data_IF_226059124219
#
_entry.id   IF_226059124219
#
_cell.length_a   1.000
_cell.length_b   1.000
_cell.length_c   1.000
_cell.angle_alpha   90.00
_cell.angle_beta   90.00
_cell.angle_gamma   90.00
#
_symmetry.space_group_name_H-M   'P 1'
#
loop_
_entity.id
_entity.type
_entity.pdbx_description
1 polymer ?
#
# COMPACT_ATOMS: atom_id res chain seq x y z
N UNK A 1 16.58 53.72 1.44
CA UNK A 1 16.44 53.28 0.06
C UNK A 1 17.10 51.88 -0.24
N UNK A 2 15.77 51.20 -0.74
CA UNK A 2 16.33 49.69 -1.53
C UNK A 2 17.57 49.18 -1.41
N UNK A 3 18.15 47.92 -1.51
CA UNK A 3 17.90 46.72 -1.25
C UNK A 3 18.76 45.26 -1.03
N UNK A 4 19.56 44.72 -1.02
CA UNK A 4 18.83 43.10 -1.16
C UNK A 4 18.96 42.15 -0.47
N UNK A 5 17.67 41.27 -0.60
CA UNK A 5 17.33 40.34 -0.09
C UNK A 5 17.89 39.04 -0.56
N UNK A 6 19.50 39.02 -0.63
CA UNK A 6 19.54 37.12 -1.19
C UNK A 6 18.60 36.10 -1.39
N UNK A 7 17.49 35.71 -2.09
CA UNK A 7 16.55 34.30 -2.30
C UNK A 7 17.29 33.75 -2.65
N UNK A 8 17.84 32.51 -1.64
CA UNK A 8 18.59 31.23 -1.95
C UNK A 8 17.54 30.68 -2.97
N UNK A 9 17.73 30.00 -4.06
CA UNK A 9 16.50 29.17 -4.85
C UNK A 9 16.98 27.76 -3.94
N UNK A 10 15.95 27.17 -3.78
CA UNK A 10 16.15 26.15 -3.16
C UNK A 10 16.00 25.26 -5.09
N UNK A 11 17.48 24.72 -4.35
CA UNK A 11 17.62 23.21 -5.48
C UNK A 11 16.26 22.37 -5.25
N UNK A 12 15.42 22.43 -6.07
CA UNK A 12 14.37 20.96 -6.22
C UNK A 12 15.26 20.22 -6.71
N UNK A 13 15.44 19.13 -6.10
CA UNK A 13 15.72 18.30 -6.46
C UNK A 13 14.62 17.47 -7.29
N UNK A 14 14.34 17.77 -8.65
CA UNK A 14 14.09 16.84 -9.65
C UNK A 14 14.61 15.74 -9.41
N UNK A 15 13.48 14.65 -9.44
CA UNK A 15 13.61 13.24 -9.33
C UNK A 15 13.50 12.87 -10.51
N UNK A 16 14.38 12.90 -12.15
CA UNK A 16 14.56 12.77 -13.02
C UNK A 16 14.14 11.10 -13.34
N UNK A 17 12.62 10.61 -13.25
CA UNK A 17 11.99 9.51 -13.86
C UNK A 17 12.99 9.10 -14.53
N UNK A 18 13.84 8.45 -14.99
CA UNK A 18 14.45 7.49 -15.88
C UNK A 18 13.66 6.39 -16.19
N UNK A 19 12.39 6.64 -16.86
CA UNK A 19 11.64 5.65 -17.68
C UNK A 19 12.71 5.32 -18.15
N UNK A 20 12.68 3.93 -18.33
CA UNK A 20 13.53 2.53 -18.88
C UNK A 20 12.49 2.75 -20.43
N UNK A 21 12.59 3.72 -21.24
CA UNK A 21 11.91 3.18 -22.32
C UNK A 21 12.07 1.83 -23.25
N UNK A 22 11.58 1.10 -22.94
CA UNK A 22 11.67 -0.24 -23.91
C UNK A 22 11.48 0.34 -25.63
N UNK A 23 12.59 0.06 -25.90
CA UNK A 23 13.05 0.50 -27.22
C UNK A 23 12.08 -0.47 -27.94
N UNK A 24 10.51 0.54 -28.38
CA UNK A 24 9.92 -0.50 -29.29
C UNK A 24 9.65 0.28 -30.35
N UNK A 25 10.87 0.28 -31.38
CA UNK A 25 11.06 0.52 -33.04
C UNK A 25 9.65 1.19 -33.60
N UNK A 26 10.02 1.97 -33.69
CA UNK A 26 9.26 3.34 -34.55
C UNK A 26 8.82 2.70 -36.20
N UNK A 27 8.32 1.53 -36.03
CA UNK A 27 7.81 1.46 -37.35
C UNK A 27 5.86 1.62 -37.39
N UNK A 28 6.36 2.73 -38.18
CA UNK A 28 4.61 2.98 -38.21
C UNK A 28 3.58 2.06 -38.67
N UNK A 29 3.41 1.43 -38.12
CA UNK A 29 2.47 0.36 -37.77
C UNK A 29 0.68 1.29 -37.53
N UNK A 30 0.08 1.45 -38.54
CA UNK A 30 -0.91 1.49 -38.18
C UNK A 30 -1.77 -0.14 -38.55
N UNK A 31 -1.56 -0.57 -37.29
CA UNK A 31 -1.87 -2.08 -36.99
C UNK A 31 -3.41 -1.36 -35.67
N UNK A 32 -4.01 -1.86 -37.41
CA UNK A 32 -5.66 -2.19 -36.63
C UNK A 32 -5.78 -2.41 -35.03
N UNK A 33 -6.61 -1.69 -34.48
CA UNK A 33 -7.45 -1.81 -33.13
C UNK A 33 -8.33 -3.09 -32.99
N UNK A 34 -7.99 -3.92 -34.08
CA UNK A 34 -8.99 -5.13 -33.55
C UNK A 34 -8.47 -6.72 -32.79
N UNK A 35 -7.44 -5.84 -31.63
CA UNK A 35 -7.20 -6.84 -31.03
C UNK A 35 -7.26 -6.44 -29.61
N UNK A 36 -8.23 -4.98 -29.41
CA UNK A 36 -8.54 -4.28 -28.21
C UNK A 36 -10.44 -4.39 -28.12
N UNK A 37 -10.72 -5.53 -26.73
CA UNK A 37 -11.97 -5.41 -26.59
C UNK A 37 -12.26 -3.68 -25.86
N UNK A 38 -11.62 -3.60 -25.58
CA UNK A 38 -11.73 -1.71 -25.35
C UNK A 38 -10.79 -0.92 -25.63
N UNK A 39 -10.77 0.05 -25.89
CA UNK A 39 -9.57 1.23 -26.05
C UNK A 39 -10.05 1.96 -24.82
N UNK A 40 -9.46 2.41 -23.79
CA UNK A 40 -9.48 3.59 -22.75
C UNK A 40 -8.95 4.64 -23.57
N UNK A 41 -9.86 5.48 -22.84
CA UNK A 41 -9.13 6.89 -23.07
C UNK A 41 -8.28 7.37 -22.63
N UNK A 42 -7.74 6.84 -21.15
CA UNK A 42 -6.74 7.16 -20.44
C UNK A 42 -5.71 5.63 -20.65
N UNK A 43 -4.62 5.84 -20.06
CA UNK A 43 -3.55 5.13 -19.76
C UNK A 43 -3.87 3.67 -18.32
N UNK A 44 -4.13 2.65 -18.66
CA UNK A 44 -4.43 1.32 -17.47
C UNK A 44 -4.02 2.09 -16.05
N UNK A 45 -2.91 2.60 -16.12
CA UNK A 45 -2.24 2.68 -14.83
C UNK A 45 -2.26 4.34 -14.45
N UNK A 46 -3.46 4.94 -15.16
CA UNK A 46 -3.23 6.48 -14.80
C UNK A 46 -3.16 7.05 -13.43
N UNK A 47 -4.10 6.28 -12.51
CA UNK A 47 -4.48 6.69 -11.60
C UNK A 47 -3.31 6.00 -10.47
N UNK A 48 -2.56 5.23 -10.51
CA UNK A 48 -1.71 4.16 -9.88
C UNK A 48 -0.42 5.50 -9.22
N UNK A 49 -0.27 6.32 -9.74
CA UNK A 49 1.17 7.30 -8.99
C UNK A 49 -0.38 8.11 -7.89
N UNK A 50 -1.64 8.18 -7.77
CA UNK A 50 -2.50 8.72 -7.01
C UNK A 50 -3.25 8.28 -5.90
N UNK A 51 -2.94 6.60 -6.05
CA UNK A 51 -3.65 5.77 -5.12
C UNK A 51 -2.70 6.21 -3.20
N UNK A 52 -3.76 5.96 -3.01
CA UNK A 52 -3.35 6.35 -1.30
C UNK A 52 -2.71 5.27 -1.05
N UNK A 53 -1.72 5.42 0.36
CA UNK A 53 -0.91 4.52 0.95
C UNK A 53 -1.94 3.51 1.62
N UNK A 54 -1.47 2.13 1.65
CA UNK A 54 -2.89 1.03 2.51
C UNK A 54 -2.39 1.72 3.93
N UNK A 55 -3.57 2.07 4.87
CA UNK A 55 -3.69 2.02 6.23
C UNK A 55 -2.84 1.08 7.09
N UNK A 56 -2.07 1.27 8.25
CA UNK A 56 -1.76 0.28 8.91
C UNK A 56 -2.90 -0.03 9.87
N UNK A 57 -3.61 -1.12 10.21
CA UNK A 57 -4.72 -0.95 11.51
C UNK A 57 -3.87 -1.13 12.61
N UNK A 58 -4.46 -0.72 13.95
CA UNK A 58 -4.16 -0.35 14.57
C UNK A 58 -4.41 -1.69 15.09
N UNK A 59 -2.96 -2.16 16.19
CA UNK A 59 -3.17 -3.72 16.88
C UNK A 59 -3.99 -4.10 17.62
N UNK A 60 -4.69 -3.16 18.21
CA UNK A 60 -6.05 -3.84 19.20
C UNK A 60 -6.99 -4.31 18.02
N UNK A 61 -7.77 -3.52 17.12
CA UNK A 61 -8.62 -4.17 16.33
C UNK A 61 -7.89 -5.34 15.62
N UNK A 62 -6.57 -5.31 15.28
CA UNK A 62 -6.32 -6.77 14.35
C UNK A 62 -6.04 -8.21 15.51
N UNK A 63 -6.55 -7.78 16.56
CA UNK A 63 -6.21 -8.79 17.71
C UNK A 63 -7.72 -9.08 17.78
N UNK A 64 -8.64 -7.95 17.74
CA UNK A 64 -10.02 -8.67 18.16
C UNK A 64 -10.53 -9.19 16.71
N UNK A 65 -10.39 -8.80 15.38
CA UNK A 65 -10.96 -9.28 14.77
C UNK A 65 -10.18 -10.74 14.43
N UNK A 66 -9.05 -10.85 15.11
CA UNK A 66 -8.85 -12.22 14.66
C UNK A 66 -9.39 -13.05 15.36
N UNK A 67 -9.61 -12.97 16.90
CA UNK A 67 -10.34 -13.59 17.92
C UNK A 67 -11.80 -13.66 16.91
N UNK A 68 -12.32 -13.05 17.12
CA UNK A 68 -13.93 -12.92 16.09
C UNK A 68 -13.81 -14.04 14.72
N UNK A 69 -12.52 -13.88 13.95
CA UNK A 69 -12.97 -14.72 12.61
C UNK A 69 -12.40 -16.42 13.38
N UNK A 70 -12.26 -16.25 14.83
CA UNK A 70 -11.60 -17.99 14.94
C UNK A 70 -12.40 -18.15 15.97
N UNK A 71 -13.50 -17.68 16.44
CA UNK A 71 -14.85 -17.74 17.43
C UNK A 71 -15.54 -19.16 16.35
N UNK A 72 -16.08 -18.63 15.03
CA UNK A 72 -17.05 -19.72 14.80
C UNK A 72 -16.23 -20.76 13.98
N UNK A 73 -15.18 -20.85 14.22
CA UNK A 73 -14.08 -22.16 13.76
C UNK A 73 -14.21 -23.31 15.08
N UNK A 74 -13.89 -22.52 16.47
CA UNK A 74 -13.91 -22.98 17.79
C UNK A 74 -15.09 -23.40 18.41
N UNK A 75 -16.06 -23.18 17.55
CA UNK A 75 -17.41 -23.13 18.48
C UNK A 75 -17.97 -24.29 19.83
N UNK A 76 -17.04 -25.30 18.75
CA UNK A 76 -17.70 -26.23 19.71
C UNK A 76 -16.24 -27.04 20.49
N UNK A 77 -15.13 -26.37 20.65
CA UNK A 77 -14.37 -26.77 21.26
C UNK A 77 -13.88 -25.09 21.88
N UNK A 78 -14.44 -24.97 23.44
CA UNK A 78 -14.68 -23.75 24.32
C UNK A 78 -12.93 -23.96 25.03
N UNK A 79 -12.42 -24.45 25.02
CA UNK A 79 -10.75 -25.17 25.71
C UNK A 79 -9.78 -23.91 25.08
N UNK A 80 -9.91 -24.55 23.40
CA UNK A 80 -9.23 -24.43 22.69
C UNK A 80 -9.47 -22.46 21.98
N UNK A 81 -10.38 -22.23 21.84
CA UNK A 81 -11.15 -20.53 21.95
C UNK A 81 -10.07 -20.11 23.38
N UNK A 82 -10.48 -20.45 24.72
CA UNK A 82 -9.55 -19.72 25.91
C UNK A 82 -8.45 -19.65 25.50
N UNK A 83 -7.75 -20.81 25.30
CA UNK A 83 -6.09 -21.22 24.96
C UNK A 83 -5.89 -20.07 24.18
N UNK A 84 -6.76 -19.88 22.94
CA UNK A 84 -6.19 -19.29 22.11
C UNK A 84 -6.57 -17.80 22.05
N UNK A 85 -7.34 -17.05 22.57
CA UNK A 85 -7.35 -15.61 23.40
C UNK A 85 -6.24 -15.26 24.60
N UNK A 86 -6.24 -16.46 25.28
CA UNK A 86 -4.65 -16.30 26.21
C UNK A 86 -3.30 -15.77 25.71
N UNK A 87 -3.13 -16.74 24.62
CA UNK A 87 -2.57 -16.55 23.54
C UNK A 87 -2.27 -15.03 22.74
N UNK A 88 -3.55 -14.37 22.33
CA UNK A 88 -3.50 -13.36 21.86
C UNK A 88 -3.28 -12.25 22.20
N UNK A 89 -3.64 -11.96 24.11
CA UNK A 89 -3.89 -11.16 25.01
C UNK A 89 -1.96 -11.16 25.51
N UNK A 90 -1.57 -12.03 25.80
CA UNK A 90 0.17 -12.41 25.79
C UNK A 90 0.87 -12.00 24.81
N UNK A 91 0.93 -11.88 23.62
CA UNK A 91 1.07 -11.53 22.19
C UNK A 91 1.03 -10.34 22.32
N UNK A 92 -0.19 -9.50 22.23
CA UNK A 92 -0.55 -8.07 22.58
C UNK A 92 0.26 -7.41 23.35
N UNK A 93 0.45 -7.81 24.63
CA UNK A 93 1.34 -7.32 25.33
C UNK A 93 2.54 -6.98 25.88
N UNK A 94 3.02 -8.36 25.15
CA UNK A 94 4.73 -8.28 24.97
C UNK A 94 5.00 -8.44 23.64
N UNK A 95 5.89 -9.05 22.85
CA UNK A 95 6.33 -8.79 21.82
C UNK A 95 5.73 -8.22 20.35
N UNK A 96 4.37 -8.22 20.65
CA UNK A 96 3.49 -7.84 19.30
C UNK A 96 3.25 -6.15 19.37
N UNK A 97 4.04 -5.33 20.33
CA UNK A 97 4.21 -3.96 20.63
C UNK A 97 5.53 -3.20 19.55
N UNK A 98 6.82 -4.69 19.55
CA UNK A 98 7.96 -4.43 19.20
C UNK A 98 7.71 -4.47 17.53
N UNK A 99 6.88 -5.67 17.44
CA UNK A 99 6.89 -5.82 15.91
C UNK A 99 5.84 -5.03 15.13
N UNK A 100 5.02 -4.59 15.84
CA UNK A 100 4.25 -3.77 15.17
C UNK A 100 5.13 -1.92 14.83
N UNK A 101 5.78 -1.52 15.93
CA UNK A 101 7.25 -0.49 15.81
C UNK A 101 8.12 -0.72 14.64
N UNK A 102 8.46 -1.88 14.02
CA UNK A 102 9.15 -1.76 12.95
C UNK A 102 8.65 -2.03 11.92
#
# INVERSE_FOLDING_TARGET
MLTKSHLTLGKSQRFLYRIHRYATSDSKRKSDDYNCLKASILPTDHFQYSLPRLPIPKLELTCERYLSAVKPILNNDEKSFEQTRQLVEDFRSGDCKRLDAQ
#
